data_IF_963323040248
#
_entry.id   IF_963323040248
#
_cell.length_a   1.000
_cell.length_b   1.000
_cell.length_c   1.000
_cell.angle_alpha   90.00
_cell.angle_beta   90.00
_cell.angle_gamma   90.00
#
_symmetry.space_group_name_H-M   'P 1'
#
loop_
_entity.id
_entity.type
_entity.pdbx_description
1 polymer ?
#
# COMPACT_ATOMS: atom_id res chain seq x y z
N UNK A 1 5.03 10.13 2.07
CA UNK A 1 4.98 11.28 3.15
C UNK A 1 4.03 12.36 3.15
N UNK A 2 2.43 11.70 2.32
CA UNK A 2 1.71 12.11 2.30
C UNK A 2 -0.07 11.77 2.79
N UNK A 3 0.54 10.50 3.30
CA UNK A 3 -0.78 9.89 3.87
C UNK A 3 -0.93 10.43 5.37
N UNK A 4 -0.49 11.18 6.04
CA UNK A 4 -0.63 12.06 7.04
C UNK A 4 -0.61 13.52 7.29
N UNK A 5 -2.31 13.74 7.24
CA UNK A 5 -2.41 15.03 6.93
C UNK A 5 -1.92 16.11 7.80
N UNK A 6 -2.16 17.00 8.18
CA UNK A 6 -1.78 18.12 9.27
C UNK A 6 -2.26 17.54 10.59
N UNK A 7 -1.01 17.12 11.87
CA UNK A 7 -0.97 16.29 12.73
C UNK A 7 -2.51 15.96 13.56
N UNK A 8 -2.79 14.60 13.67
CA UNK A 8 -4.35 14.13 14.42
C UNK A 8 -4.86 15.06 15.77
N UNK A 9 -4.99 16.36 15.47
CA UNK A 9 -5.57 16.81 16.88
C UNK A 9 -6.83 15.85 17.15
N UNK A 10 -6.72 15.41 18.45
CA UNK A 10 -6.94 14.92 19.15
C UNK A 10 -8.10 15.99 19.69
N UNK A 11 -9.39 15.98 19.55
CA UNK A 11 -10.55 16.73 20.06
C UNK A 11 -10.46 16.48 21.56
N UNK A 12 -10.29 17.84 21.77
CA UNK A 12 -10.40 17.96 23.63
C UNK A 12 -11.60 17.95 24.02
N UNK A 13 -11.49 17.57 25.47
CA UNK A 13 -12.43 17.16 26.09
C UNK A 13 -13.25 15.28 25.66
N UNK A 14 -12.58 14.71 24.84
CA UNK A 14 -12.50 13.12 24.78
C UNK A 14 -12.15 12.03 25.86
N UNK A 15 -12.66 11.06 25.93
CA UNK A 15 -11.61 9.70 26.43
C UNK A 15 -11.05 9.26 25.47
N UNK A 16 -9.61 8.79 25.05
CA UNK A 16 -8.87 7.87 24.29
C UNK A 16 -8.61 7.16 25.08
N UNK A 17 -7.95 6.09 24.19
CA UNK A 17 -6.88 5.23 24.14
C UNK A 17 -6.23 5.34 22.95
N UNK A 18 -4.68 5.29 23.04
CA UNK A 18 -4.24 5.28 22.57
C UNK A 18 -2.70 3.61 22.11
N UNK A 19 -3.19 2.90 21.19
CA UNK A 19 -2.29 1.86 20.68
C UNK A 19 -1.29 1.94 19.68
N UNK A 20 -0.18 1.01 19.62
CA UNK A 20 0.84 1.41 18.87
C UNK A 20 0.15 -0.20 17.80
N UNK A 21 0.75 0.72 16.31
CA UNK A 21 0.51 -0.10 15.59
C UNK A 21 2.08 -0.92 15.17
N UNK A 22 1.90 -2.06 15.77
CA UNK A 22 3.58 -2.46 15.55
C UNK A 22 3.57 -3.48 14.52
N UNK A 23 4.31 -3.15 13.19
CA UNK A 23 4.30 -3.65 12.20
C UNK A 23 5.67 -4.81 12.47
N UNK A 24 6.41 -5.57 12.22
CA UNK A 24 7.55 -6.51 11.98
C UNK A 24 8.64 -6.49 12.75
N UNK A 25 8.63 -4.86 12.21
CA UNK A 25 10.36 -4.73 13.07
C UNK A 25 10.10 -3.25 13.79
N UNK A 26 8.98 -2.68 13.75
CA UNK A 26 8.93 -1.21 14.14
C UNK A 26 7.68 -0.75 14.42
N UNK A 27 7.27 0.54 15.20
CA UNK A 27 5.98 0.89 15.07
C UNK A 27 5.64 1.62 13.90
N UNK A 28 4.41 1.01 13.57
CA UNK A 28 4.03 1.68 12.19
C UNK A 28 3.44 2.74 12.26
N UNK A 29 2.40 3.23 13.52
CA UNK A 29 1.82 4.41 13.71
C UNK A 29 1.18 4.08 14.81
N UNK A 30 0.22 5.46 15.35
CA UNK A 30 -0.82 4.72 16.21
C UNK A 30 -2.22 4.53 15.48
N UNK A 31 -2.92 3.58 16.33
CA UNK A 31 -4.60 3.72 16.63
C UNK A 31 -4.94 4.37 17.59
N UNK A 32 -6.05 5.95 17.06
CA UNK A 32 -6.54 6.59 18.66
C UNK A 32 -8.22 6.12 18.04
N UNK A 33 -8.33 5.52 19.65
CA UNK A 33 -9.81 5.57 20.21
C UNK A 33 -10.86 6.88 21.29
N UNK A 34 -11.54 7.28 20.60
CA UNK A 34 -11.89 8.57 21.16
C UNK A 34 -13.25 7.91 21.71
N UNK A 35 -13.74 8.57 22.96
CA UNK A 35 -15.12 8.12 23.40
C UNK A 35 -15.51 9.60 24.05
N UNK A 36 -16.49 9.82 23.66
CA UNK A 36 -17.58 10.98 24.05
C UNK A 36 -17.48 11.13 25.51
N UNK A 37 -17.44 12.04 26.55
CA UNK A 37 -17.45 12.42 28.06
C UNK A 37 -18.78 11.59 28.28
N UNK A 38 -20.26 11.88 27.95
CA UNK A 38 -21.19 11.39 28.32
C UNK A 38 -21.40 10.12 28.36
N UNK A 39 -20.16 8.80 27.59
CA UNK A 39 -20.32 7.75 27.94
C UNK A 39 -19.49 7.22 29.05
N UNK A 40 -19.71 6.03 29.49
CA UNK A 40 -18.78 4.91 30.68
C UNK A 40 -17.48 5.44 30.56
N UNK A 41 -16.46 4.92 30.73
CA UNK A 41 -14.93 5.19 30.92
C UNK A 41 -14.87 3.94 30.35
N UNK A 42 -13.37 4.05 29.23
CA UNK A 42 -12.87 2.44 29.05
C UNK A 42 -12.33 1.76 30.05
N UNK A 43 -12.60 0.79 30.53
CA UNK A 43 -12.31 -0.08 31.09
C UNK A 43 -10.99 -1.34 30.09
N UNK A 44 -10.56 -2.07 31.59
CA UNK A 44 -9.78 -2.50 30.97
C UNK A 44 -10.06 -3.75 29.68
N UNK A 45 -11.32 -3.89 29.92
CA UNK A 45 -11.84 -4.96 28.47
C UNK A 45 -11.74 -4.45 27.17
N UNK A 46 -12.01 -2.51 27.36
CA UNK A 46 -11.99 -2.29 26.01
C UNK A 46 -10.47 -1.75 25.54
N UNK A 47 -9.32 -1.91 26.56
CA UNK A 47 -8.08 -1.87 26.23
C UNK A 47 -7.64 -3.44 25.29
N UNK A 48 -7.63 -4.26 25.85
CA UNK A 48 -7.68 -5.13 25.24
C UNK A 48 -7.87 -5.80 23.77
N UNK A 49 -9.73 -4.81 23.70
CA UNK A 49 -10.14 -5.16 21.85
C UNK A 49 -9.18 -3.94 21.18
N UNK A 50 -9.16 -3.19 21.68
CA UNK A 50 -8.18 -1.93 21.15
C UNK A 50 -7.12 -2.43 20.77
N UNK A 51 -6.02 -3.33 21.82
CA UNK A 51 -4.85 -4.19 21.50
C UNK A 51 -5.32 -5.02 20.39
N UNK A 52 -6.20 -5.68 20.65
CA UNK A 52 -6.72 -6.42 19.39
C UNK A 52 -6.50 -5.98 17.83
N UNK A 53 -7.38 -4.88 17.59
CA UNK A 53 -7.69 -3.86 16.58
C UNK A 53 -6.63 -3.64 16.31
N UNK A 54 -5.50 -2.85 16.42
CA UNK A 54 -3.88 -2.15 16.39
C UNK A 54 -3.22 -3.40 16.01
N UNK A 55 -3.68 -4.24 16.71
CA UNK A 55 -2.51 -5.92 15.86
C UNK A 55 -3.44 -5.57 14.60
N UNK A 56 -4.43 -6.37 14.32
CA UNK A 56 -4.74 -6.47 12.97
C UNK A 56 -4.90 -5.56 11.98
N UNK A 57 -4.58 -4.09 12.47
CA UNK A 57 -4.80 -3.23 11.58
C UNK A 57 -3.50 -2.99 10.85
N UNK A 58 -2.41 -3.55 12.18
CA UNK A 58 -0.81 -3.27 11.83
C UNK A 58 -0.51 -4.30 11.03
N UNK A 59 -0.44 -5.77 10.60
CA UNK A 59 -0.34 -6.38 9.86
C UNK A 59 -1.17 -5.70 8.37
N UNK A 60 -2.48 -5.46 8.49
CA UNK A 60 -2.78 -5.58 7.09
C UNK A 60 -2.27 -4.28 6.46
N UNK A 61 -1.40 -3.35 7.27
CA UNK A 61 -1.08 -1.92 6.81
C UNK A 61 0.25 -2.15 6.27
N UNK A 62 0.93 -3.24 6.96
CA UNK A 62 2.39 -4.03 6.54
C UNK A 62 2.18 -4.51 5.78
N UNK A 63 1.10 -5.45 4.76
CA UNK A 63 0.86 -6.18 4.03
C UNK A 63 0.87 -5.23 2.77
N UNK A 64 -0.36 -4.46 3.08
CA UNK A 64 -0.85 -3.65 1.79
C UNK A 64 0.69 -2.47 1.73
N UNK A 65 1.61 -2.01 2.46
CA UNK A 65 2.77 -1.62 2.08
C UNK A 65 3.88 -2.11 1.13
N UNK A 66 4.21 -3.87 2.13
CA UNK A 66 5.13 -4.45 1.01
C UNK A 66 4.26 -4.74 -0.22
N UNK A 67 3.17 -5.05 -0.49
CA UNK A 67 2.55 -5.19 -1.85
C UNK A 67 2.57 -4.28 -2.85
N UNK A 68 2.83 -3.18 -2.17
CA UNK A 68 2.64 -1.99 -3.02
C UNK A 68 4.21 -1.88 -3.41
N UNK A 69 5.07 -2.13 -2.61
CA UNK A 69 6.15 -1.97 -2.75
C UNK A 69 6.33 -2.95 -4.05
N UNK A 70 6.39 -4.12 -3.93
CA UNK A 70 6.49 -5.14 -4.78
C UNK A 70 6.03 -4.87 -6.08
N UNK A 71 4.84 -4.27 -6.40
CA UNK A 71 3.97 -3.78 -7.74
C UNK A 71 4.97 -2.70 -8.00
N UNK A 72 5.22 -1.68 -7.37
CA UNK A 72 6.33 -0.69 -8.07
C UNK A 72 7.87 -1.31 -8.69
N UNK A 73 8.12 -2.06 -7.67
CA UNK A 73 9.60 -2.42 -8.27
C UNK A 73 9.38 -3.72 -9.37
N UNK A 74 8.36 -4.08 -9.64
CA UNK A 74 8.23 -5.17 -10.82
C UNK A 74 7.69 -3.98 -11.87
N UNK A 75 7.01 -2.62 -12.00
CA UNK A 75 6.77 -1.87 -12.89
C UNK A 75 7.95 -1.22 -13.25
N UNK A 76 9.03 -0.67 -12.44
CA UNK A 76 10.24 0.26 -12.76
C UNK A 76 11.40 -1.36 -13.14
N UNK A 77 11.14 -2.35 -12.61
CA UNK A 77 12.03 -3.39 -14.06
C UNK A 77 11.26 -3.37 -15.03
N UNK A 78 9.70 -3.37 -15.49
CA UNK A 78 9.46 -3.73 -16.67
C UNK A 78 9.75 -2.80 -17.74
N UNK A 79 9.65 -1.69 -17.04
CA UNK A 79 9.87 -0.05 -17.85
C UNK A 79 11.18 -0.08 -18.16
N UNK A 80 12.13 -0.57 -17.66
CA UNK A 80 13.19 -0.56 -17.90
C UNK A 80 14.13 -1.79 -18.66
N UNK A 81 13.40 -2.78 -19.35
CA UNK A 81 13.31 -4.00 -19.96
C UNK A 81 13.00 -3.22 -21.57
N UNK A 82 11.77 -2.58 -21.66
CA UNK A 82 11.42 -2.31 -22.94
C UNK A 82 12.71 -1.64 -23.75
N UNK A 83 12.85 -2.22 -25.21
CA UNK A 83 13.94 -1.22 -25.73
C UNK A 83 13.92 0.41 -26.20
N UNK A 84 14.43 1.15 -25.80
CA UNK A 84 14.44 2.55 -25.97
C UNK A 84 14.11 2.41 -27.71
N UNK A 85 15.01 1.98 -28.11
CA UNK A 85 14.31 2.35 -30.06
C UNK A 85 14.34 0.16 -30.35
N UNK A 86 13.71 -0.06 -31.38
CA UNK A 86 13.14 -1.07 -31.83
C UNK A 86 14.22 -1.23 -33.45
N UNK A 87 14.89 -2.62 -33.44
CA UNK A 87 16.17 -2.54 -34.13
C UNK A 87 15.10 -2.10 -35.88
N UNK A 88 16.11 -1.43 -36.82
CA UNK A 88 15.59 -1.88 -38.13
C UNK A 88 15.53 -2.46 -39.14
N UNK A 89 14.61 -3.63 -39.21
CA UNK A 89 14.51 -4.24 -39.88
C UNK A 89 14.26 -4.07 -41.43
N UNK A 90 15.00 -4.46 -42.51
CA UNK A 90 15.21 -4.11 -44.40
C UNK A 90 13.21 -5.37 -44.27
N UNK A 91 12.43 -4.17 -44.78
CA UNK A 91 10.84 -5.00 -44.90
C UNK A 91 10.09 -4.70 -44.47
N UNK A 92 10.12 -4.72 -42.93
CA UNK A 92 9.13 -5.07 -42.04
C UNK A 92 8.95 -3.35 -41.03
N UNK A 93 8.01 -3.12 -40.37
CA UNK A 93 8.20 -2.26 -39.14
C UNK A 93 7.42 -3.29 -37.69
N UNK A 94 8.05 -2.55 -37.06
CA UNK A 94 8.30 -3.52 -35.94
C UNK A 94 7.84 -2.04 -34.85
N UNK A 95 6.28 -2.56 -34.33
CA UNK A 95 5.84 -1.76 -32.98
C UNK A 95 6.15 -2.70 -31.88
N UNK A 96 6.24 -2.16 -30.37
CA UNK A 96 6.50 -3.01 -29.42
C UNK A 96 5.08 -2.13 -28.27
N UNK A 97 4.16 -2.81 -27.57
CA UNK A 97 3.19 -1.93 -26.95
C UNK A 97 3.24 -3.06 -25.33
N UNK A 98 3.35 -2.43 -24.80
CA UNK A 98 3.08 -3.15 -23.21
C UNK A 98 1.55 -2.64 -23.13
N UNK A 99 1.23 -4.04 -22.32
CA UNK A 99 -0.22 -3.37 -21.74
C UNK A 99 -0.47 -4.67 -20.30
N UNK A 100 -0.40 -4.64 -19.71
CA UNK A 100 -0.72 -5.25 -18.00
C UNK A 100 -1.69 -5.98 -18.14
N UNK A 101 -1.91 -7.46 -18.32
CA UNK A 101 -3.02 -8.09 -17.95
C UNK A 101 -4.27 -7.97 -17.42
N UNK A 102 -3.58 -7.83 -15.74
CA UNK A 102 -4.44 -7.16 -14.99
C UNK A 102 -3.70 -6.77 -13.45
N UNK A 103 -4.17 -5.85 -12.70
CA UNK A 103 -3.45 -5.58 -11.69
C UNK A 103 -3.27 -6.51 -10.30
N UNK A 104 -3.91 -7.90 -10.59
CA UNK A 104 -3.64 -8.67 -9.26
C UNK A 104 -2.99 -9.88 -10.12
N UNK A 105 -3.13 -10.25 -11.39
CA UNK A 105 -2.31 -11.17 -11.65
C UNK A 105 -0.89 -11.29 -12.28
N UNK A 106 -0.64 -9.95 -12.57
CA UNK A 106 0.76 -9.80 -13.14
C UNK A 106 1.88 -10.30 -13.95
N UNK A 107 0.83 -11.23 -14.98
CA UNK A 107 1.33 -12.14 -15.72
C UNK A 107 1.56 -11.20 -17.20
N UNK A 108 2.49 -10.82 -17.64
CA UNK A 108 1.92 -10.50 -18.82
C UNK A 108 3.66 -10.32 -19.70
N UNK A 109 3.43 -10.66 -20.96
CA UNK A 109 4.79 -10.81 -21.79
C UNK A 109 4.77 -9.74 -22.94
N UNK A 110 5.91 -9.75 -23.10
CA UNK A 110 6.38 -8.45 -24.62
C UNK A 110 5.37 -9.26 -25.63
N UNK A 111 4.39 -8.38 -26.10
CA UNK A 111 3.85 -8.93 -27.54
C UNK A 111 5.24 -7.95 -28.68
N UNK A 112 5.34 -8.58 -29.79
CA UNK A 112 6.04 -7.97 -30.70
C UNK A 112 4.79 -7.97 -32.06
N UNK A 113 4.85 -6.97 -32.77
CA UNK A 113 3.66 -7.31 -33.90
C UNK A 113 5.09 -7.01 -35.10
N UNK A 114 4.62 -7.42 -35.70
CA UNK A 114 5.37 -7.37 -37.52
C UNK A 114 4.57 -7.32 -38.49
N UNK A 115 4.45 -6.00 -38.87
CA UNK A 115 3.79 -6.12 -40.32
C UNK A 115 4.74 -5.90 -41.59
N UNK A 116 4.84 -6.69 -42.63
CA UNK A 116 5.11 -6.42 -43.68
C UNK A 116 4.68 -5.18 -44.78
#
# INVERSE_FOLDING_TARGET
PELLGEGPTVPGGMRTILAPLRGRRRVIGAAVFLRSPDRPAFDPDDLLVAAQLATHSALGIDKAVLYGREAYIADELQRTMLPETLPKATGVRLASRYLPAAESARVGGDWYDAIP
#
